data_IF_306123694880
#
_entry.id   IF_306123694880
#
_cell.length_a   1.000
_cell.length_b   1.000
_cell.length_c   1.000
_cell.angle_alpha   90.00
_cell.angle_beta   90.00
_cell.angle_gamma   90.00
#
_symmetry.space_group_name_H-M   'P 1'
#
loop_
_entity.id
_entity.type
_entity.pdbx_description
1 polymer ?
#
# COMPACT_ATOMS: atom_id res chain seq x y z
N UNK A 1 34.28 3.50 -29.74
CA UNK A 1 32.92 3.74 -28.70
C UNK A 1 31.89 3.62 -29.44
N UNK A 2 30.50 3.41 -28.62
CA UNK A 2 29.50 3.18 -29.41
C UNK A 2 28.62 4.84 -28.93
N UNK A 3 28.80 5.68 -29.38
CA UNK A 3 27.96 7.31 -29.98
C UNK A 3 26.97 6.75 -29.87
N UNK A 4 25.44 7.06 -29.05
CA UNK A 4 23.85 7.45 -29.28
C UNK A 4 23.38 6.02 -29.73
N UNK A 5 23.99 5.13 -29.33
CA UNK A 5 23.60 3.54 -29.32
C UNK A 5 23.12 3.27 -28.11
N UNK A 6 21.85 3.89 -27.53
CA UNK A 6 21.02 3.17 -26.57
C UNK A 6 20.08 1.98 -26.75
N UNK A 7 20.59 1.34 -25.64
CA UNK A 7 19.43 0.09 -25.60
C UNK A 7 19.83 -1.25 -25.76
N UNK A 8 19.13 -2.34 -25.47
CA UNK A 8 19.54 -3.83 -25.59
C UNK A 8 19.11 -4.32 -26.69
N UNK A 9 19.97 -5.25 -27.60
CA UNK A 9 19.28 -5.55 -28.38
C UNK A 9 18.47 -7.03 -28.13
N UNK A 10 18.34 -7.58 -27.02
CA UNK A 10 17.18 -8.92 -26.87
C UNK A 10 17.54 -9.61 -27.24
N UNK A 11 18.46 -10.15 -28.35
CA UNK A 11 18.69 -11.25 -29.33
C UNK A 11 18.06 -11.38 -30.22
N UNK A 12 17.31 -9.80 -30.65
CA UNK A 12 16.34 -10.29 -31.60
C UNK A 12 16.56 -9.29 -33.07
N UNK A 13 16.16 -9.22 -33.90
CA UNK A 13 16.10 -8.59 -35.68
C UNK A 13 15.60 -7.26 -34.92
N UNK A 14 16.26 -5.97 -35.74
CA UNK A 14 15.84 -4.73 -35.29
C UNK A 14 14.11 -4.57 -35.55
N UNK A 15 13.31 -5.26 -36.87
CA UNK A 15 12.29 -5.05 -36.71
C UNK A 15 11.26 -5.94 -35.84
N UNK A 16 11.64 -7.10 -35.51
CA UNK A 16 11.18 -8.22 -34.66
C UNK A 16 11.04 -6.91 -32.88
N UNK A 17 11.85 -6.81 -32.49
CA UNK A 17 12.43 -5.65 -31.62
C UNK A 17 11.08 -4.43 -31.56
N UNK A 18 11.12 -3.75 -32.73
CA UNK A 18 10.29 -2.59 -32.56
C UNK A 18 8.98 -3.15 -32.45
N UNK A 19 8.73 -4.21 -33.00
CA UNK A 19 6.99 -4.82 -32.98
C UNK A 19 6.90 -5.58 -31.78
N UNK A 20 7.56 -6.30 -31.13
CA UNK A 20 7.60 -7.27 -29.38
C UNK A 20 7.62 -5.96 -28.90
N UNK A 21 8.00 -4.29 -28.86
CA UNK A 21 8.04 -3.29 -28.07
C UNK A 21 6.43 -2.50 -28.02
N UNK A 22 6.08 -2.52 -29.36
CA UNK A 22 4.89 -1.94 -29.75
C UNK A 22 3.58 -2.92 -28.86
N UNK A 23 3.70 -4.17 -29.05
CA UNK A 23 2.83 -5.55 -28.68
C UNK A 23 2.98 -5.37 -26.91
N UNK A 24 4.20 -5.38 -26.62
CA UNK A 24 4.30 -4.81 -24.98
C UNK A 24 3.70 -3.75 -24.80
N UNK A 25 3.76 -2.88 -25.09
CA UNK A 25 3.34 -1.12 -24.56
C UNK A 25 1.63 -1.37 -24.87
N UNK A 26 0.96 -1.89 -26.01
CA UNK A 26 -0.41 -2.11 -25.85
C UNK A 26 -0.91 -2.65 -25.24
N UNK A 27 -0.43 -4.29 -25.13
CA UNK A 27 -0.96 -4.83 -24.00
C UNK A 27 -0.74 -3.93 -22.12
N UNK A 28 0.13 -3.29 -21.96
CA UNK A 28 0.34 -2.57 -20.82
C UNK A 28 -0.68 -1.82 -20.56
N UNK A 29 -0.81 -0.88 -21.56
CA UNK A 29 -2.27 0.49 -21.84
C UNK A 29 -3.50 -0.40 -21.60
N UNK A 30 -3.95 -1.57 -22.43
CA UNK A 30 -5.24 -2.06 -22.25
C UNK A 30 -4.75 -3.32 -20.60
N UNK A 31 -4.15 -3.07 -20.44
CA UNK A 31 -4.53 -4.12 -18.79
C UNK A 31 -3.73 -3.94 -18.03
N UNK A 32 -3.32 -2.63 -17.85
CA UNK A 32 -2.54 -1.79 -16.93
C UNK A 32 -1.53 -2.18 -16.13
N UNK A 33 -0.96 -3.88 -16.63
CA UNK A 33 -0.19 -4.24 -16.17
C UNK A 33 0.86 -5.93 -17.26
N UNK A 34 2.30 -5.77 -17.10
CA UNK A 34 2.53 -6.86 -17.89
C UNK A 34 3.52 -7.91 -17.05
N UNK A 35 3.45 -9.46 -17.12
CA UNK A 35 4.72 -10.38 -17.03
C UNK A 35 5.47 -10.72 -17.88
N UNK A 36 7.03 -9.83 -17.95
CA UNK A 36 7.99 -10.35 -18.68
C UNK A 36 9.19 -10.76 -18.35
N UNK A 37 10.23 -10.86 -19.05
CA UNK A 37 11.43 -11.24 -17.79
C UNK A 37 12.30 -9.52 -18.20
N UNK A 38 13.40 -9.52 -16.94
CA UNK A 38 13.63 -8.66 -16.32
C UNK A 38 14.06 -7.65 -17.60
N UNK A 39 15.29 -7.65 -18.89
CA UNK A 39 15.78 -7.04 -19.70
C UNK A 39 14.46 -6.32 -20.72
N UNK A 40 13.80 -7.14 -20.95
CA UNK A 40 12.49 -6.88 -21.93
C UNK A 40 11.76 -5.47 -20.82
N UNK A 41 12.01 -5.75 -19.55
CA UNK A 41 10.93 -4.71 -18.25
C UNK A 41 11.82 -3.50 -18.82
N UNK A 42 12.73 -3.94 -18.30
CA UNK A 42 13.71 -2.72 -18.31
C UNK A 42 13.69 -1.68 -19.83
N UNK A 43 13.53 -2.56 -21.02
CA UNK A 43 13.08 -1.44 -21.92
C UNK A 43 12.07 -1.29 -22.35
N UNK A 44 11.33 -1.80 -21.83
CA UNK A 44 9.59 -1.72 -22.16
C UNK A 44 9.09 0.19 -21.37
N UNK A 45 9.56 0.26 -20.66
CA UNK A 45 9.99 1.52 -19.88
C UNK A 45 9.70 2.39 -20.83
N UNK A 46 11.05 2.54 -21.78
CA UNK A 46 11.07 3.64 -22.70
C UNK A 46 10.12 4.48 -23.28
N UNK A 47 9.39 3.47 -24.16
CA UNK A 47 8.61 4.01 -25.00
C UNK A 47 7.38 4.06 -24.23
N UNK A 48 7.00 2.66 -23.51
CA UNK A 48 5.60 3.51 -22.36
C UNK A 48 5.90 4.81 -22.25
N UNK A 49 6.81 5.48 -21.39
CA UNK A 49 7.05 6.57 -20.24
C UNK A 49 6.85 7.73 -21.98
N UNK A 50 7.36 8.07 -23.32
CA UNK A 50 6.90 8.63 -24.38
C UNK A 50 5.64 7.97 -24.77
N UNK A 51 5.42 7.37 -24.60
CA UNK A 51 3.63 7.55 -25.42
C UNK A 51 2.70 8.22 -24.10
N UNK A 52 2.83 8.01 -22.69
CA UNK A 52 2.05 8.59 -21.99
C UNK A 52 2.30 10.19 -22.27
N UNK A 53 3.79 10.71 -22.29
CA UNK A 53 4.00 11.88 -22.42
C UNK A 53 3.08 12.30 -23.36
N UNK A 54 3.12 12.06 -25.00
CA UNK A 54 2.33 12.30 -25.91
C UNK A 54 0.82 12.46 -25.46
N UNK A 55 0.52 11.37 -24.51
CA UNK A 55 -0.66 11.91 -24.09
C UNK A 55 -0.90 12.90 -23.15
N UNK A 56 -0.05 13.11 -22.63
CA UNK A 56 -0.34 14.37 -21.80
C UNK A 56 -0.32 15.22 -22.28
N UNK A 57 0.66 15.60 -23.71
CA UNK A 57 0.71 16.89 -24.50
C UNK A 57 -0.67 17.09 -25.38
N UNK A 58 -1.41 15.77 -25.80
CA UNK A 58 -3.19 16.29 -26.26
C UNK A 58 -2.65 16.58 -27.59
N UNK A 59 -1.70 17.17 -28.48
CA UNK A 59 -2.07 17.59 -29.67
C UNK A 59 -2.30 16.47 -30.90
N UNK A 60 -3.25 17.23 -31.79
CA UNK A 60 -3.22 16.45 -32.91
C UNK A 60 -2.19 15.56 -33.56
N UNK A 61 -0.53 16.48 -33.40
CA UNK A 61 0.72 15.60 -34.21
C UNK A 61 1.31 14.28 -32.74
N UNK A 62 0.97 14.41 -31.63
CA UNK A 62 1.23 13.85 -30.88
C UNK A 62 -0.18 12.36 -30.54
N UNK A 63 -1.02 13.03 -31.00
CA UNK A 63 -1.82 12.07 -31.39
C UNK A 63 -1.59 11.03 -32.59
N UNK A 64 -1.48 11.48 -33.64
CA UNK A 64 -0.83 10.54 -34.97
C UNK A 64 0.92 10.11 -34.77
N UNK A 65 1.70 10.75 -33.68
CA UNK A 65 2.73 10.02 -33.27
C UNK A 65 2.70 8.79 -32.71
N UNK A 66 1.51 8.58 -31.28
CA UNK A 66 1.22 7.68 -30.99
C UNK A 66 0.59 6.65 -31.70
N UNK A 67 -0.31 6.77 -32.53
CA UNK A 67 -1.06 5.91 -33.69
C UNK A 67 -0.25 5.40 -34.36
N UNK A 68 0.92 5.96 -34.83
CA UNK A 68 1.92 5.47 -35.43
C UNK A 68 3.57 4.10 -34.61
N UNK A 69 2.65 4.06 -33.37
CA UNK A 69 3.25 3.24 -32.67
C UNK A 69 2.04 2.07 -31.84
N UNK A 70 1.33 2.75 -31.42
CA UNK A 70 0.06 1.87 -30.45
C UNK A 70 -0.94 1.87 -32.08
N UNK A 71 -0.82 0.28 -32.25
CA UNK A 71 -1.95 -0.15 -33.05
C UNK A 71 -3.55 -0.48 -32.44
N UNK A 72 -4.11 -0.29 -31.24
CA UNK A 72 -5.05 -0.71 -30.98
C UNK A 72 -5.84 0.64 -30.77
N UNK A 73 -6.85 0.61 -30.98
CA UNK A 73 -8.03 1.83 -30.66
C UNK A 73 -8.33 1.88 -29.12
N UNK A 74 -8.60 0.98 -29.26
CA UNK A 74 -8.84 0.85 -27.11
C UNK A 74 -7.78 1.32 -26.77
N UNK A 75 -6.60 0.63 -26.81
CA UNK A 75 -5.42 1.56 -25.94
C UNK A 75 -4.91 2.92 -25.93
N UNK A 76 -5.33 2.96 -27.91
CA UNK A 76 -5.05 4.54 -27.68
C UNK A 76 -6.73 5.64 -26.93
N UNK A 77 -8.07 4.86 -26.71
CA UNK A 77 -8.41 5.79 -26.78
C UNK A 77 -8.00 5.87 -24.57
N UNK A 78 -7.80 4.60 -23.66
CA UNK A 78 -7.22 4.99 -22.66
C UNK A 78 -6.19 5.39 -22.60
N UNK A 79 -4.98 5.54 -23.57
CA UNK A 79 -3.89 6.33 -23.87
C UNK A 79 -4.68 7.81 -23.34
N UNK A 80 -5.23 8.46 -23.88
CA UNK A 80 -5.52 9.71 -24.32
C UNK A 80 -6.90 10.62 -23.71
N UNK A 81 -7.40 9.38 -23.10
CA UNK A 81 -8.63 9.71 -21.96
C UNK A 81 -8.08 9.63 -20.70
N UNK A 82 -7.94 8.41 -20.17
CA UNK A 82 -7.98 7.98 -19.00
C UNK A 82 -6.36 8.45 -18.26
N UNK A 83 -4.99 7.84 -18.90
CA UNK A 83 -4.10 7.75 -18.21
C UNK A 83 -3.25 9.42 -18.51
N UNK A 84 -3.62 10.33 -19.40
CA UNK A 84 -3.51 11.39 -19.90
C UNK A 84 -3.95 12.29 -18.90
N UNK A 85 -5.27 11.98 -18.21
CA UNK A 85 -5.87 12.92 -16.66
C UNK A 85 -4.82 12.17 -15.53
N UNK A 86 -4.96 11.02 -15.27
CA UNK A 86 -4.08 10.46 -14.15
C UNK A 86 -2.77 10.90 -13.98
N UNK A 87 -2.06 11.16 -15.11
CA UNK A 87 -0.52 11.24 -15.39
C UNK A 87 -0.33 12.67 -14.83
N UNK A 88 -1.15 13.45 -15.00
CA UNK A 88 -1.69 15.31 -15.76
C UNK A 88 -0.30 15.81 -14.35
N UNK A 89 0.08 15.46 -12.89
CA UNK A 89 0.65 16.12 -12.41
C UNK A 89 1.90 15.59 -12.14
N UNK A 90 2.28 14.63 -12.99
CA UNK A 90 3.49 13.64 -12.85
C UNK A 90 4.21 14.08 -13.77
N UNK A 91 5.29 14.53 -13.76
CA UNK A 91 6.39 14.46 -14.69
C UNK A 91 7.74 13.26 -15.53
N UNK A 92 6.58 12.08 -14.89
CA UNK A 92 7.62 11.17 -15.38
C UNK A 92 7.83 9.80 -14.41
N UNK A 93 8.43 8.57 -14.84
CA UNK A 93 8.38 7.52 -13.92
C UNK A 93 6.97 7.02 -13.70
N UNK A 94 6.12 6.61 -14.99
CA UNK A 94 4.84 6.68 -14.77
C UNK A 94 4.43 5.25 -14.46
N UNK A 95 5.26 4.15 -14.12
CA UNK A 95 5.44 2.63 -14.65
C UNK A 95 6.27 1.92 -13.72
N UNK A 96 6.45 1.37 -13.06
CA UNK A 96 7.03 0.41 -11.91
C UNK A 96 7.32 -0.98 -12.68
N UNK A 97 8.79 -1.32 -12.38
CA UNK A 97 9.12 -2.88 -12.35
C UNK A 97 9.47 -3.56 -10.85
N UNK A 98 8.54 -5.00 -10.96
CA UNK A 98 8.67 -5.25 -9.70
C UNK A 98 9.42 -6.69 -10.43
N UNK A 99 10.01 -7.10 -9.70
CA UNK A 99 10.92 -8.07 -9.77
C UNK A 99 10.37 -9.52 -9.00
N UNK A 100 10.08 -10.65 -10.08
CA UNK A 100 9.37 -11.94 -8.93
C UNK A 100 10.84 -12.73 -8.78
N UNK A 101 10.27 -13.39 -7.77
CA UNK A 101 11.47 -13.96 -7.00
C UNK A 101 11.91 -15.62 -7.66
N UNK A 102 11.38 -15.72 -8.73
CA UNK A 102 10.89 -16.79 -8.97
C UNK A 102 11.55 -16.27 -10.99
N UNK A 103 12.05 -17.52 -10.91
CA UNK A 103 12.99 -17.56 -12.57
C UNK A 103 11.94 -18.30 -13.13
N UNK A 104 12.18 -18.21 -14.75
CA UNK A 104 11.31 -19.00 -15.99
C UNK A 104 11.68 -20.53 -15.91
N UNK A 105 10.73 -21.36 -15.92
CA UNK A 105 11.01 -22.53 -15.95
C UNK A 105 11.45 -22.94 -17.52
N UNK A 106 13.13 -23.72 -17.61
CA UNK A 106 13.52 -23.69 -19.30
C UNK A 106 14.51 -23.14 -19.24
N UNK A 107 14.53 -21.68 -19.31
CA UNK A 107 15.68 -20.94 -19.51
C UNK A 107 16.37 -19.94 -18.29
N UNK A 108 15.72 -20.68 -17.22
CA UNK A 108 15.98 -19.82 -15.77
C UNK A 108 16.02 -18.16 -15.62
N UNK A 109 15.59 -17.78 -16.53
CA UNK A 109 15.25 -15.85 -16.95
C UNK A 109 14.61 -15.53 -16.08
N UNK A 110 15.50 -14.26 -15.19
CA UNK A 110 14.67 -13.48 -13.75
C UNK A 110 13.38 -12.73 -14.98
N UNK A 111 12.25 -12.97 -14.23
CA UNK A 111 10.86 -12.42 -14.32
C UNK A 111 10.08 -11.08 -13.93
N UNK A 112 10.13 -10.21 -14.35
CA UNK A 112 9.47 -8.89 -13.63
C UNK A 112 7.81 -8.72 -14.44
N UNK A 113 7.21 -8.17 -13.38
CA UNK A 113 5.99 -7.38 -13.79
C UNK A 113 6.41 -6.02 -14.52
N UNK A 114 5.94 -5.44 -15.08
CA UNK A 114 5.93 -3.82 -15.46
C UNK A 114 4.65 -3.80 -15.26
N UNK A 115 3.64 -2.95 -14.50
CA UNK A 115 2.91 -2.06 -13.99
C UNK A 115 2.53 -0.59 -13.90
N UNK A 116 1.74 -0.20 -14.45
CA UNK A 116 1.41 1.05 -14.60
C UNK A 116 0.77 1.74 -12.91
N UNK A 117 1.27 2.70 -13.05
CA UNK A 117 0.86 3.69 -11.41
C UNK A 117 -0.29 4.09 -10.98
N UNK A 118 -0.70 3.28 -10.15
CA UNK A 118 -2.53 3.83 -9.61
C UNK A 118 -3.69 3.14 -10.47
N UNK A 119 -2.82 1.97 -11.59
CA UNK A 119 -4.08 0.83 -12.22
C UNK A 119 -4.50 0.34 -11.39
N UNK A 120 -5.75 0.21 -11.08
CA UNK A 120 -6.55 -1.18 -10.84
C UNK A 120 -5.58 -2.45 -9.72
N UNK A 121 -4.63 -2.52 -10.51
CA UNK A 121 -4.04 -3.74 -10.31
C UNK A 121 -3.01 -3.20 -9.01
N UNK A 122 -2.56 -1.63 -8.68
CA UNK A 122 -1.72 -1.53 -8.33
C UNK A 122 -1.79 -1.32 -6.77
N UNK A 123 -1.53 -2.23 -6.36
CA UNK A 123 -1.60 -2.67 -4.81
C UNK A 123 -1.10 -2.07 -3.75
N UNK A 124 0.53 -1.62 -4.13
CA UNK A 124 0.94 -0.80 -3.39
C UNK A 124 1.28 0.93 -3.55
N UNK A 125 0.52 1.20 -4.30
CA UNK A 125 -0.05 2.62 -4.61
C UNK A 125 -0.92 2.86 -3.13
N UNK A 126 -2.23 1.36 -3.41
CA UNK A 126 -3.19 1.49 -2.14
C UNK A 126 -2.88 1.29 -0.82
N UNK A 127 -1.21 0.57 -0.09
CA UNK A 127 -0.86 0.33 0.77
C UNK A 127 0.07 1.58 1.46
N UNK A 128 0.53 2.52 0.39
CA UNK A 128 0.96 3.84 0.37
C UNK A 128 0.05 5.07 1.24
N UNK A 129 -1.34 4.85 0.34
CA UNK A 129 -2.22 5.81 0.88
C UNK A 129 -2.63 5.58 2.15
N UNK A 130 -2.96 4.40 2.49
CA UNK A 130 -3.56 4.03 4.33
C UNK A 130 -1.79 4.59 5.46
N UNK A 131 -0.73 4.64 4.98
CA UNK A 131 0.62 4.54 5.41
C UNK A 131 0.68 6.22 5.82
N UNK A 132 -0.06 6.82 4.75
CA UNK A 132 0.04 8.51 4.84
C UNK A 132 -0.97 9.17 5.67
N UNK A 133 -2.22 8.05 6.24
CA UNK A 133 -3.08 8.93 7.10
C UNK A 133 -1.89 9.21 8.57
N UNK A 134 -1.43 10.50 8.94
CA UNK A 134 -0.90 10.59 10.26
C UNK A 134 -1.68 9.45 11.50
N UNK A 135 -0.60 9.08 11.93
CA UNK A 135 -0.81 8.31 12.95
C UNK A 135 -1.91 9.80 14.14
N UNK A 136 -2.88 9.01 14.23
CA UNK A 136 -3.52 9.54 15.50
C UNK A 136 -2.70 10.54 16.39
N UNK A 137 -2.64 11.72 16.69
CA UNK A 137 -1.73 12.24 17.61
C UNK A 137 -2.05 11.39 18.98
N UNK A 138 -1.42 10.58 19.92
CA UNK A 138 -1.57 9.96 20.82
C UNK A 138 -2.44 10.78 21.92
N UNK A 139 -3.69 10.40 22.05
CA UNK A 139 -4.26 11.14 22.74
C UNK A 139 -4.25 9.94 23.98
N UNK A 140 -3.31 9.82 24.48
CA UNK A 140 -2.96 8.90 25.52
C UNK A 140 -2.65 9.19 27.29
N UNK A 141 -2.81 10.59 26.99
CA UNK A 141 -2.21 11.19 28.25
C UNK A 141 -4.03 11.38 29.18
N UNK A 142 -4.56 11.89 28.17
CA UNK A 142 -6.01 12.04 28.87
C UNK A 142 -6.52 11.26 29.46
N UNK A 143 -6.97 9.94 29.15
CA UNK A 143 -7.42 9.00 28.90
C UNK A 143 -6.74 8.02 30.08
N UNK A 144 -5.61 7.79 29.98
CA UNK A 144 -4.54 7.55 31.40
C UNK A 144 -4.86 8.34 32.71
N UNK A 145 -4.66 9.53 32.19
CA UNK A 145 -5.08 10.33 33.46
C UNK A 145 -6.56 10.39 34.60
N UNK A 146 -7.47 10.03 33.00
CA UNK A 146 -9.00 9.35 33.68
C UNK A 146 -8.93 7.75 34.42
N UNK A 147 -8.18 7.12 33.99
CA UNK A 147 -8.37 5.60 34.37
C UNK A 147 -7.73 5.71 35.76
N UNK A 148 -6.52 6.37 35.70
CA UNK A 148 -6.09 6.60 37.06
C UNK A 148 -6.39 7.22 38.21
N UNK A 149 -7.93 8.32 38.22
CA UNK A 149 -8.48 9.03 38.97
C UNK A 149 -9.42 7.84 39.21
N UNK A 150 -9.89 7.09 38.06
CA UNK A 150 -11.44 6.00 38.30
C UNK A 150 -10.57 5.00 39.54
N UNK A 151 -9.64 4.92 38.96
CA UNK A 151 -8.62 3.54 40.06
C UNK A 151 -8.69 4.40 41.43
N UNK A 152 -8.01 5.37 41.71
CA UNK A 152 -7.76 6.40 42.82
C UNK A 152 -9.45 6.31 43.95
N UNK A 153 -10.24 6.43 42.79
CA UNK A 153 -11.90 6.83 43.58
C UNK A 153 -12.03 5.69 43.93
N UNK A 154 -11.75 4.17 43.68
CA UNK A 154 -12.58 2.87 43.70
C UNK A 154 -11.65 2.35 45.23
N UNK A 155 -10.38 2.94 45.02
CA UNK A 155 -9.24 2.20 45.94
C UNK A 155 -9.87 3.02 48.00
N UNK A 156 -10.27 4.40 47.23
CA UNK A 156 -10.77 5.80 48.43
C UNK A 156 -11.73 5.15 48.70
N UNK A 157 -12.92 4.34 48.16
CA UNK A 157 -14.55 3.56 48.20
C UNK A 157 -14.46 2.54 49.10
N UNK A 158 -13.32 1.78 48.59
CA UNK A 158 -13.03 0.10 49.57
C UNK A 158 -12.23 0.34 50.77
N UNK A 159 -11.05 1.01 50.92
CA UNK A 159 -10.75 1.53 52.37
C UNK A 159 -12.26 1.85 53.72
N UNK A 160 -12.98 3.23 52.82
CA UNK A 160 -13.91 3.81 53.16
C UNK A 160 -14.87 2.47 53.92
N UNK A 161 -15.21 1.50 53.00
CA UNK A 161 -16.05 0.08 53.09
C UNK A 161 -15.57 -0.16 54.16
N UNK A 162 -14.23 -0.87 54.43
CA UNK A 162 -13.42 -2.05 54.96
C UNK A 162 -13.34 -1.04 56.43
N UNK A 163 -13.29 0.22 56.85
CA UNK A 163 -12.69 0.81 58.08
C UNK A 163 -14.57 1.24 58.65
N UNK A 164 -15.87 1.42 57.88
CA UNK A 164 -17.06 1.06 58.62
C UNK A 164 -17.48 -0.38 59.44
N UNK A 165 -16.84 -1.62 58.59
CA UNK A 165 -16.98 -2.82 58.87
C UNK A 165 -16.63 -3.06 60.10
N UNK A 166 -15.54 -2.59 60.27
CA UNK A 166 -14.48 -2.22 61.33
C UNK A 166 -14.68 -2.06 62.47
N UNK A 167 -15.95 -0.76 62.06
CA UNK A 167 -16.13 -0.15 63.26
C UNK A 167 -18.01 -0.95 64.29
N UNK A 168 -18.15 -1.33 63.25
CA UNK A 168 -19.82 -2.11 63.60
C UNK A 168 -19.38 -3.65 64.37
N UNK A 169 -17.77 -4.75 64.33
CA UNK A 169 -17.83 -5.28 64.62
C UNK A 169 -17.22 -5.12 65.87
N UNK A 170 -16.75 -4.00 66.86
CA UNK A 170 -16.81 -3.76 67.71
C UNK A 170 -17.96 -3.58 68.95
N UNK A 171 -18.98 -3.54 68.37
CA UNK A 171 -19.80 -2.45 69.13
C UNK A 171 -21.06 -3.59 69.83
N UNK A 172 -20.61 -5.19 69.32
CA UNK A 172 -22.05 -6.00 69.84
C UNK A 172 -20.81 -7.46 70.52
N UNK A 173 -20.65 -7.24 71.75
CA UNK A 173 -19.81 -8.19 72.83
C UNK A 173 -20.89 -7.84 74.11
N UNK A 174 -22.00 -8.29 74.33
CA UNK A 174 -22.44 -8.22 75.59
C UNK A 174 -22.24 -9.72 76.48
N UNK A 175 -21.46 -8.81 77.64
CA UNK A 175 -20.99 -9.69 78.88
C UNK A 175 -22.62 -10.47 79.46
N UNK A 176 -22.36 -11.89 79.73
CA UNK A 176 -23.05 -12.76 80.42
C UNK A 176 -21.87 -13.36 81.32
N UNK A 177 -21.88 -12.96 82.70
CA UNK A 177 -20.92 -13.45 83.27
C UNK A 177 -22.09 -14.83 84.37
N UNK A 178 -21.74 -15.79 84.84
CA UNK A 178 -22.03 -16.40 85.73
C UNK A 178 -23.43 -17.20 85.96
N UNK A 179 -23.43 -18.38 86.02
CA UNK A 179 -23.11 -19.18 87.21
C UNK A 179 -23.86 -21.07 87.11
N UNK A 180 -23.22 -21.51 88.03
CA UNK A 180 -23.63 -22.42 88.78
C UNK A 180 -24.00 -23.74 88.57
N UNK A 181 -23.75 -24.59 88.45
CA UNK A 181 -23.35 -25.32 89.57
C UNK A 181 -23.51 -27.02 89.45
N UNK A 182 -23.14 -28.25 90.47
CA UNK A 182 -23.16 -29.13 90.60
C UNK A 182 -23.70 -30.69 90.07
N UNK A 183 -23.14 -31.33 90.00
CA UNK A 183 -23.93 -32.63 90.58
C UNK A 183 -24.03 -33.47 89.68
N UNK A 184 -23.51 -34.52 89.22
CA UNK A 184 -22.91 -36.22 90.04
C UNK A 184 -22.14 -36.85 89.18
#
# INVERSE_FOLDING_TARGET
MRHLKAGRRLGVTTSHRRAMMRNMVTSILEKGEIRCTLARAKEVRKPLEKMITLAKRGDLHARRQALSFVKSKEAMSQLFDELSERYSDRQGGYCRIIKLGQTRLGDNSEMAIVQLIGSENDQLSSLKSTSGKKKPARKSSKVLEKVSEEVRQAEESSEKAAKEEAVEEQVDAPEKSEASDKTE
#
